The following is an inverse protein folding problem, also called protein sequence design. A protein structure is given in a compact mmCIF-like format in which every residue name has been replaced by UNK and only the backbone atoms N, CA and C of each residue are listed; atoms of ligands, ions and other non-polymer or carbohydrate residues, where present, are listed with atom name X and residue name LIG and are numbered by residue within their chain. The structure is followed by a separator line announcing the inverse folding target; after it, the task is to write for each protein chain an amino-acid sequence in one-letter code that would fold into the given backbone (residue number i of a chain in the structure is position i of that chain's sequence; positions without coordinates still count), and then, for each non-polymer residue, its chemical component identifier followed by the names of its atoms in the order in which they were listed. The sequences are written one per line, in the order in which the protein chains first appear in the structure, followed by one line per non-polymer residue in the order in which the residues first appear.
data_IF_863141169492
#
_entry.id   IF_863141169492
#
_cell.length_a   1.000
_cell.length_b   1.000
_cell.length_c   1.000
_cell.angle_alpha   90.00
_cell.angle_beta   90.00
_cell.angle_gamma   90.00
#
_symmetry.space_group_name_H-M   'P 1'
#
loop_
_entity.id
_entity.type
_entity.pdbx_description
1 polymer ?
#
# COMPACT_ATOMS: atom_id res chain seq x y z
N UNK A 1 -10.92 -10.69 10.04
CA UNK A 1 -10.90 -10.07 11.32
C UNK A 1 -9.15 -9.71 11.34
N UNK A 2 -9.28 -8.66 10.94
CA UNK A 2 -7.90 -7.95 10.69
C UNK A 2 -6.98 -7.26 11.65
N UNK A 3 -6.53 -7.97 12.76
CA UNK A 3 -5.86 -6.67 14.01
C UNK A 3 -4.48 -7.35 13.61
N UNK A 4 -3.91 -6.02 14.25
CA UNK A 4 -2.51 -5.65 13.94
C UNK A 4 -2.10 -6.20 15.44
N UNK A 5 -1.42 -6.94 15.54
CA UNK A 5 -0.31 -7.21 17.00
C UNK A 5 1.09 -6.41 17.60
N UNK A 6 0.64 -6.38 18.39
CA UNK A 6 2.43 -6.02 19.51
C UNK A 6 2.63 -7.35 19.96
N UNK A 7 3.99 -7.74 19.54
CA UNK A 7 4.95 -9.25 20.13
C UNK A 7 6.03 -8.35 21.19
N UNK A 8 6.27 -8.67 22.30
CA UNK A 8 7.29 -8.08 22.42
C UNK A 8 8.47 -8.92 22.51
N UNK A 9 10.37 -8.60 22.04
CA UNK A 9 11.22 -8.26 21.19
C UNK A 9 11.66 -10.30 21.69
N UNK A 10 11.50 -10.30 22.93
CA UNK A 10 11.83 -11.72 23.45
C UNK A 10 11.23 -13.03 23.25
N UNK A 11 10.13 -12.66 22.63
CA UNK A 11 9.36 -13.74 22.58
C UNK A 11 8.71 -14.62 23.63
N UNK A 12 9.15 -14.32 24.90
CA UNK A 12 8.28 -14.44 26.21
C UNK A 12 7.20 -13.20 26.64
N UNK A 13 6.20 -13.57 26.05
CA UNK A 13 4.81 -12.72 26.32
C UNK A 13 3.97 -12.67 25.62
N UNK A 14 2.86 -12.35 25.89
CA UNK A 14 1.68 -13.08 24.91
C UNK A 14 1.35 -11.66 24.28
N UNK A 15 1.47 -11.73 23.09
CA UNK A 15 1.16 -10.64 22.16
C UNK A 15 0.19 -10.24 21.88
N UNK A 16 -0.18 -8.77 22.43
CA UNK A 16 -1.55 -7.24 22.71
C UNK A 16 -1.68 -7.67 21.54
N UNK A 17 -2.97 -7.25 20.61
CA UNK A 17 -3.44 -6.63 19.78
C UNK A 17 -3.02 -5.11 19.73
N UNK A 18 -2.22 -5.13 18.74
CA UNK A 18 -2.85 -3.32 18.72
C UNK A 18 -3.63 -2.66 17.90
N UNK A 19 -4.35 -2.13 19.31
CA UNK A 19 -4.81 -1.28 19.43
C UNK A 19 -4.43 0.15 18.27
N UNK A 20 -4.82 -0.30 16.83
CA UNK A 20 -4.84 0.35 15.64
C UNK A 20 -6.22 1.48 16.00
N UNK A 21 -5.91 2.91 16.18
CA UNK A 21 -6.86 3.70 16.38
C UNK A 21 -7.33 3.67 15.14
N UNK A 22 -6.69 3.67 13.86
CA UNK A 22 -7.24 3.93 12.39
C UNK A 22 -7.93 2.28 11.86
N UNK A 23 -8.31 0.91 12.78
CA UNK A 23 -9.01 0.22 12.00
C UNK A 23 -10.44 0.10 12.59
N UNK A 24 -11.04 1.12 13.26
CA UNK A 24 -12.41 1.01 14.14
C UNK A 24 -12.68 2.62 13.80
N UNK A 25 -12.14 3.32 13.22
CA UNK A 25 -12.09 4.58 12.96
C UNK A 25 -12.47 4.56 11.69
N UNK A 26 -14.44 4.65 11.30
CA UNK A 26 -14.22 5.49 10.06
C UNK A 26 -13.30 6.59 9.28
N UNK A 27 -12.66 6.69 8.19
CA UNK A 27 -12.07 7.01 7.49
C UNK A 27 -12.72 8.47 7.29
N UNK A 28 -12.43 9.35 7.59
CA UNK A 28 -13.17 10.78 7.10
C UNK A 28 -12.01 11.30 6.84
N UNK A 29 -12.49 13.23 6.12
CA UNK A 29 -11.66 13.99 5.79
C UNK A 29 -10.33 14.51 6.42
N UNK A 30 -10.12 13.96 7.89
CA UNK A 30 -8.94 14.53 8.66
C UNK A 30 -8.00 13.61 8.86
N UNK A 31 -8.09 12.01 8.69
CA UNK A 31 -7.39 11.10 8.62
C UNK A 31 -7.30 10.33 7.79
N UNK A 32 -8.17 10.14 6.61
CA UNK A 32 -8.50 9.21 5.17
C UNK A 32 -6.58 8.82 4.71
N UNK A 33 -6.13 10.00 4.84
CA UNK A 33 -4.54 10.51 3.49
C UNK A 33 -3.46 9.70 4.88
N UNK A 34 -4.16 9.38 5.66
CA UNK A 34 -2.77 9.27 6.73
C UNK A 34 -2.13 7.88 6.81
N UNK A 35 -3.07 6.72 6.00
CA UNK A 35 -2.38 5.56 6.25
C UNK A 35 -1.76 5.43 4.66
N UNK A 36 -1.16 4.05 4.43
CA UNK A 36 -0.29 4.03 3.19
C UNK A 36 -1.20 4.04 2.11
N UNK A 37 -2.50 3.75 2.05
CA UNK A 37 -3.21 3.70 1.19
C UNK A 37 -3.99 4.82 0.85
N UNK A 38 -4.13 6.06 1.60
CA UNK A 38 -4.23 7.23 0.98
C UNK A 38 -3.19 8.07 0.69
N UNK A 39 -2.18 7.89 1.06
CA UNK A 39 -0.85 8.79 0.96
C UNK A 39 -0.55 8.19 -0.50
N UNK A 40 -0.73 6.73 -0.96
CA UNK A 40 -0.43 6.55 -1.99
C UNK A 40 -1.50 6.96 -3.26
N UNK A 41 -2.75 6.62 -3.25
CA UNK A 41 -3.67 8.02 -3.92
C UNK A 41 -3.34 9.30 -4.11
N UNK A 42 -3.18 9.90 -2.95
CA UNK A 42 -2.93 11.11 -2.60
C UNK A 42 -1.03 11.27 -4.13
N UNK A 43 -0.25 10.39 -4.07
CA UNK A 43 0.78 10.27 -5.09
C UNK A 43 0.56 11.20 -6.34
N UNK A 44 -0.67 10.84 -6.74
CA UNK A 44 -1.73 11.16 -7.82
C UNK A 44 -1.24 12.75 -7.97
N UNK A 45 -1.64 13.24 -7.14
CA UNK A 45 -1.80 14.89 -7.54
C UNK A 45 -0.16 15.16 -7.20
N UNK A 46 0.78 14.79 -7.20
CA UNK A 46 2.02 15.35 -7.25
C UNK A 46 2.92 14.70 -8.55
N UNK A 47 2.15 13.65 -8.57
CA UNK A 47 3.30 12.81 -10.32
C UNK A 47 2.47 13.41 -11.44
N UNK A 48 3.42 13.46 -12.72
CA UNK A 48 3.34 13.48 -13.54
C UNK A 48 1.82 12.66 -14.12
N UNK A 49 1.15 13.03 -15.08
CA UNK A 49 0.09 12.26 -15.68
C UNK A 49 0.63 11.17 -16.50
N UNK A 50 -0.15 10.09 -15.50
CA UNK A 50 -0.30 8.71 -15.76
C UNK A 50 0.87 8.04 -15.00
N UNK A 51 1.84 8.51 -14.81
CA UNK A 51 2.87 8.37 -13.75
C UNK A 51 2.34 7.36 -12.50
N UNK A 52 1.61 7.44 -12.30
CA UNK A 52 0.94 6.63 -10.99
C UNK A 52 -0.39 6.60 -11.24
N UNK A 53 -1.17 5.83 -11.15
CA UNK A 53 -2.58 4.58 -11.03
C UNK A 53 -3.24 4.07 -9.97
N UNK A 54 -3.66 4.46 -8.91
CA UNK A 54 -4.26 3.77 -7.46
C UNK A 54 -5.51 4.62 -7.38
N UNK A 55 -6.35 3.63 -7.23
CA UNK A 55 -7.56 3.83 -6.92
C UNK A 55 -8.08 2.89 -5.54
N UNK A 56 -9.56 3.51 -4.87
CA UNK A 56 -9.49 2.65 -3.90
C UNK A 56 -10.85 1.57 -4.87
N UNK A 57 -10.82 0.46 -4.85
CA UNK A 57 -12.14 -0.37 -4.94
C UNK A 57 -13.14 -0.83 -3.95
N UNK A 58 -13.45 -0.13 -3.22
CA UNK A 58 -14.49 -0.41 -1.93
C UNK A 58 -14.33 1.09 -1.13
N UNK A 59 -15.78 1.35 -0.90
CA UNK A 59 -16.19 2.65 0.47
C UNK A 59 -15.75 2.40 1.26
N UNK A 60 -15.55 0.86 1.93
CA UNK A 60 -16.10 0.10 2.97
C UNK A 60 -14.96 1.06 4.01
N UNK A 61 -15.93 1.08 5.08
CA UNK A 61 -15.54 2.30 6.21
C UNK A 61 -15.03 3.37 5.78
N UNK A 62 -15.09 4.48 4.46
CA UNK A 62 -15.29 5.45 4.45
C UNK A 62 -16.08 6.65 4.75
N UNK A 63 -16.35 7.91 5.11
CA UNK A 63 -17.32 8.69 5.82
C UNK A 63 -18.39 9.10 4.03
N UNK A 64 -19.41 9.54 3.62
CA UNK A 64 -19.83 10.03 2.80
C UNK A 64 -19.18 11.13 2.24
N UNK A 65 -18.76 11.92 2.81
CA UNK A 65 -17.33 13.03 2.57
C UNK A 65 -16.57 12.62 1.65
N UNK A 66 -15.73 11.76 2.15
CA UNK A 66 -14.52 10.92 1.58
C UNK A 66 -14.85 10.12 0.36
N UNK A 67 -15.71 9.70 0.54
CA UNK A 67 -16.51 8.63 -0.94
C UNK A 67 -17.16 9.88 -2.07
N UNK A 68 -17.15 10.82 -1.67
CA UNK A 68 -17.64 11.82 -2.84
C UNK A 68 -16.64 12.66 -3.33
N UNK A 69 -15.53 12.72 -2.35
CA UNK A 69 -13.89 13.70 -2.41
C UNK A 69 -13.25 12.46 -3.54
N UNK A 70 -13.46 10.94 -2.98
CA UNK A 70 -12.60 10.22 -4.03
C UNK A 70 -13.15 10.04 -5.58
N UNK A 71 -14.41 10.05 -5.66
CA UNK A 71 -15.26 9.44 -6.61
C UNK A 71 -15.16 11.06 -7.62
N UNK A 72 -15.12 12.35 -7.36
CA UNK A 72 -14.90 13.59 -8.15
C UNK A 72 -13.52 13.53 -8.24
N UNK A 73 -12.24 13.22 -7.39
CA UNK A 73 -10.91 12.76 -8.49
C UNK A 73 -10.81 11.66 -8.99
N UNK A 74 -11.99 10.88 -9.13
CA UNK A 74 -11.63 9.55 -9.88
C UNK A 74 -10.82 8.75 -9.12
N UNK A 75 -10.54 8.65 -7.85
CA UNK A 75 -9.84 7.66 -6.76
C UNK A 75 -10.58 6.49 -6.13
N UNK A 76 -11.55 6.69 -6.93
CA UNK A 76 -12.99 5.59 -6.19
C UNK A 76 -13.26 4.58 -7.23
N UNK A 77 -13.13 3.12 -7.59
CA UNK A 77 -13.98 2.77 -8.84
C UNK A 77 -14.42 1.46 -8.21
N UNK A 78 -15.86 1.82 -7.85
CA UNK A 78 -16.50 0.67 -6.87
C UNK A 78 -16.81 -0.32 -8.07
N UNK A 79 -16.92 -0.25 -9.69
CA UNK A 79 -17.67 -0.92 -10.45
C UNK A 79 -16.18 -1.77 -11.30
N UNK A 80 -15.09 -1.21 -10.78
CA UNK A 80 -14.03 -2.13 -12.10
C UNK A 80 -14.31 -3.45 -11.21
N UNK A 81 -14.85 -4.63 -12.39
CA UNK A 81 -14.01 -6.11 -11.79
C UNK A 81 -12.95 -6.44 -11.15
N UNK A 82 -12.86 -7.42 -10.85
CA UNK A 82 -12.03 -8.10 -9.48
C UNK A 82 -10.81 -8.81 -10.67
N UNK A 83 -10.43 -8.38 -12.17
CA UNK A 83 -9.86 -8.13 -13.29
C UNK A 83 -8.29 -7.59 -12.68
N UNK A 84 -8.06 -7.15 -11.28
CA UNK A 84 -6.92 -6.53 -10.79
C UNK A 84 -5.85 -7.34 -11.32
N UNK A 85 -5.76 -8.67 -11.07
CA UNK A 85 -4.89 -9.61 -11.56
C UNK A 85 -3.81 -9.39 -12.88
N UNK A 86 -5.01 -9.28 -13.88
CA UNK A 86 -4.41 -8.82 -15.08
C UNK A 86 -4.21 -7.15 -15.30
N UNK A 87 -4.31 -6.22 -15.08
CA UNK A 87 -4.03 -4.98 -14.43
C UNK A 87 -2.51 -4.83 -14.11
N UNK A 88 -2.77 -5.62 -13.16
CA UNK A 88 -1.43 -5.30 -12.22
C UNK A 88 -0.54 -6.26 -12.92
N UNK A 89 -0.64 -7.53 -13.30
CA UNK A 89 0.35 -7.84 -14.20
C UNK A 89 0.91 -7.31 -15.52
N UNK A 90 0.02 -6.06 -15.93
CA UNK A 90 0.79 -5.62 -16.86
C UNK A 90 1.50 -4.08 -16.42
N UNK A 91 1.55 -3.88 -15.08
CA UNK A 91 2.29 -2.41 -14.45
C UNK A 91 3.30 -2.98 -14.13
N UNK A 92 5.06 -2.44 -14.60
CA UNK A 92 6.14 -2.76 -14.33
C UNK A 92 6.45 -2.75 -12.99
N UNK A 93 5.90 -1.41 -12.26
CA UNK A 93 6.07 -1.20 -10.77
C UNK A 93 4.71 -1.39 -9.80
N UNK A 94 5.00 -2.26 -9.25
CA UNK A 94 3.37 -2.42 -7.94
C UNK A 94 3.99 -1.61 -6.28
N UNK A 95 3.14 -1.23 -5.73
CA UNK A 95 3.12 -0.05 -4.41
C UNK A 95 2.54 -1.37 -3.71
N UNK A 96 3.45 -1.84 -2.58
CA UNK A 96 2.65 -2.98 -1.80
C UNK A 96 2.15 -1.94 -0.72
N UNK A 97 1.09 -1.62 -0.48
CA UNK A 97 0.45 -0.79 0.94
C UNK A 97 0.15 -1.43 2.07
N UNK A 98 -0.19 -2.91 2.23
CA UNK A 98 -0.65 -3.40 3.54
C UNK A 98 0.03 -4.96 3.80
N UNK A 99 -0.06 -5.12 5.06
CA UNK A 99 0.63 -6.55 5.39
C UNK A 99 0.01 -7.56 5.22
N UNK A 100 -0.58 -7.37 3.68
CA UNK A 100 -1.95 -8.60 3.60
C UNK A 100 -1.21 -9.50 2.48
N UNK A 101 -1.22 -10.80 2.67
CA UNK A 101 -1.31 -11.79 1.34
C UNK A 101 -0.83 -11.32 0.12
N UNK A 102 -1.43 -10.40 -0.34
CA UNK A 102 -1.15 -9.81 -1.63
C UNK A 102 0.08 -10.09 -2.16
N UNK A 103 0.46 -9.55 -1.60
CA UNK A 103 1.91 -9.19 -2.09
C UNK A 103 2.86 -10.83 -2.56
N UNK A 104 2.02 -12.02 -1.66
CA UNK A 104 2.54 -13.33 -2.55
C UNK A 104 2.15 -13.40 -4.02
N UNK A 105 0.94 -12.48 -4.22
CA UNK A 105 0.15 -12.63 -5.70
C UNK A 105 1.29 -11.65 -6.38
N UNK A 106 1.18 -10.26 -5.57
CA UNK A 106 2.38 -9.08 -6.19
C UNK A 106 4.02 -10.04 -6.93
N UNK A 107 4.51 -11.09 -5.89
CA UNK A 107 5.60 -10.83 -6.28
C UNK A 107 5.83 -12.34 -7.05
N UNK A 108 4.86 -13.26 -7.50
CA UNK A 108 4.87 -14.41 -8.38
C UNK A 108 4.82 -13.05 -9.94
N UNK A 109 4.31 -12.28 -9.90
CA UNK A 109 4.71 -11.52 -11.50
C UNK A 109 5.42 -10.71 -11.62
N UNK A 110 5.96 -10.29 -13.08
CA UNK A 110 7.08 -9.81 -13.39
C UNK A 110 7.22 -8.30 -12.78
N UNK A 111 7.23 -8.39 -12.03
CA UNK A 111 7.17 -6.42 -11.37
C UNK A 111 7.63 -5.72 -10.46
N UNK A 112 8.62 -5.26 -10.66
CA UNK A 112 9.30 -4.32 -9.39
C UNK A 112 8.11 -3.98 -8.02
N UNK A 113 8.37 -4.56 -7.15
CA UNK A 113 7.86 -3.93 -5.99
C UNK A 113 8.45 -2.73 -5.13
N UNK A 114 7.34 -1.91 -4.59
CA UNK A 114 8.02 -0.91 -4.29
C UNK A 114 7.27 -1.31 -2.73
N UNK A 115 8.10 -1.15 -1.80
CA UNK A 115 7.37 -1.83 -0.07
C UNK A 115 7.79 -0.24 0.98
N UNK A 116 6.90 0.01 1.52
CA UNK A 116 7.07 1.03 3.24
C UNK A 116 8.29 0.44 3.96
N UNK A 117 9.26 0.69 4.80
CA UNK A 117 10.14 -0.35 5.68
C UNK A 117 9.23 -0.33 6.97
N UNK A 118 8.34 0.45 7.22
CA UNK A 118 6.99 0.15 8.22
C UNK A 118 6.14 -1.02 7.90
N UNK A 119 6.08 -1.33 7.01
CA UNK A 119 5.31 -2.97 6.33
C UNK A 119 6.15 -3.91 6.10
N UNK A 120 7.47 -4.30 6.77
CA UNK A 120 8.50 -5.07 7.25
C UNK A 120 7.78 -5.71 8.68
N UNK A 121 7.34 -4.86 9.36
CA UNK A 121 6.81 -5.19 10.86
C UNK A 121 5.81 -6.27 11.00
N UNK A 122 5.91 -7.49 10.77
CA UNK A 122 4.93 -8.63 11.89
C UNK A 122 3.63 -9.69 11.16
N UNK A 123 3.94 -9.40 9.59
CA UNK A 123 3.23 -10.39 9.35
C UNK A 123 3.91 -11.76 8.71
N UNK A 124 3.82 -12.67 9.41
CA UNK A 124 3.68 -14.03 8.31
C UNK A 124 4.33 -14.78 7.15
N UNK A 125 5.65 -14.69 6.93
CA UNK A 125 6.32 -15.48 5.99
C UNK A 125 6.97 -13.80 5.69
N UNK A 126 7.10 -12.95 5.65
CA UNK A 126 7.86 -11.94 4.63
C UNK A 126 9.01 -11.83 5.28
N UNK A 127 9.87 -12.22 6.13
CA UNK A 127 11.29 -12.39 6.56
C UNK A 127 12.11 -12.92 5.56
N UNK A 128 11.70 -13.78 5.02
CA UNK A 128 12.66 -14.45 3.88
C UNK A 128 12.58 -13.35 2.59
N UNK A 129 12.08 -11.57 2.54
CA UNK A 129 12.06 -10.77 1.56
C UNK A 129 12.86 -9.76 2.05
N UNK A 130 14.17 -9.60 1.20
CA UNK A 130 15.73 -8.80 1.37
C UNK A 130 15.23 -7.40 0.56
N UNK A 131 14.94 -6.13 1.40
CA UNK A 131 15.05 -5.05 0.87
C UNK A 131 16.43 -5.11 -0.42
N UNK A 132 16.11 -4.54 -1.47
CA UNK A 132 17.16 -4.33 -2.31
C UNK A 132 17.15 -6.02 -3.25
N UNK A 133 16.90 -6.83 -2.64
CA UNK A 133 16.95 -8.10 -3.50
C UNK A 133 15.75 -8.49 -4.19
N UNK A 134 14.41 -8.51 -3.14
CA UNK A 134 13.00 -8.70 -3.31
C UNK A 134 12.52 -7.42 -3.64
N UNK A 135 12.67 -6.38 -3.37
CA UNK A 135 11.71 -5.06 -3.46
C UNK A 135 12.52 -3.67 -3.57
N UNK A 136 12.20 -3.07 -3.57
CA UNK A 136 12.63 -1.40 -3.69
C UNK A 136 11.99 -0.79 -2.19
N UNK A 137 13.14 -1.17 -0.99
CA UNK A 137 12.31 0.03 0.52
C UNK A 137 11.92 1.21 -0.04
N UNK A 138 10.62 1.89 0.86
CA UNK A 138 10.09 3.14 0.91
C UNK A 138 10.62 3.42 2.01
N UNK A 139 10.13 5.19 2.55
CA UNK A 139 9.62 5.64 3.55
C UNK A 139 8.90 5.26 4.53
N UNK A 140 8.29 4.64 5.57
CA UNK A 140 6.99 4.78 6.01
C UNK A 140 5.74 5.81 5.38
N UNK A 141 6.13 7.09 5.09
CA UNK A 141 5.39 8.06 4.86
C UNK A 141 5.26 8.43 3.58
N UNK A 142 5.76 7.18 2.43
CA UNK A 142 6.08 7.38 0.66
C UNK A 142 6.80 8.50 0.29
N UNK A 143 7.50 9.22 1.28
CA UNK A 143 7.90 10.78 0.84
C UNK A 143 8.82 10.77 -0.39
N UNK A 144 9.54 9.75 -0.40
CA UNK A 144 10.48 9.25 -1.28
C UNK A 144 9.92 8.44 -2.68
N UNK A 145 9.17 8.03 -2.78
CA UNK A 145 8.38 7.05 -3.37
C UNK A 145 8.21 7.42 -5.11
N UNK A 146 8.16 9.09 -5.30
CA UNK A 146 8.13 9.20 -6.90
C UNK A 146 9.86 9.34 -7.45
N UNK A 147 10.59 9.46 -6.20
CA UNK A 147 12.06 9.19 -6.50
C UNK A 147 12.57 7.70 -7.06
N UNK A 148 11.93 7.38 -5.82
CA UNK A 148 12.33 5.51 -6.28
C UNK A 148 11.99 4.96 -7.46
N UNK A 149 10.57 5.37 -7.75
CA UNK A 149 10.41 5.22 -9.00
C UNK A 149 11.31 6.14 -10.08
N UNK A 150 11.62 7.02 -10.35
CA UNK A 150 12.30 7.77 -11.37
C UNK A 150 13.49 6.90 -11.00
N UNK A 151 13.86 6.44 -9.72
CA UNK A 151 15.39 5.99 -10.26
C UNK A 151 15.42 4.20 -10.83
N UNK A 152 13.99 3.46 -10.52
CA UNK A 152 13.92 2.09 -11.11
C UNK A 152 13.80 2.51 -12.33
N UNK A 153 12.85 3.58 -13.24
CA UNK A 153 13.13 3.89 -14.45
C UNK A 153 14.25 3.91 -15.14
N UNK A 154 15.36 4.78 -14.52
CA UNK A 154 16.45 5.27 -14.96
C UNK A 154 17.75 3.71 -15.02
N UNK A 155 17.19 3.15 -14.18
CA UNK A 155 17.70 1.68 -13.72
C UNK A 155 17.08 0.90 -14.03
N UNK A 156 16.72 0.18 -15.72
CA UNK A 156 15.73 -0.76 -15.64
C UNK A 156 15.99 -2.13 -15.75
N UNK A 157 17.74 -2.07 -15.92
CA UNK A 157 18.43 -3.39 -16.13
C UNK A 157 18.42 -4.43 -14.56
N UNK A 158 18.75 -3.47 -13.84
CA UNK A 158 18.90 -3.46 -11.95
C UNK A 158 17.75 -4.34 -11.73
#
# INVERSE_FOLDING_TARGET
MTGRWICPPSGDGDCVPLKDHHSNRQWNLTHWHLGVRGRAALLQSFAPPGYVDVKFTSAAGMTEEVQELLTEKGWLDQNEPPSMLEKQFRAKYLLVTDDSDRIYWMATGNSLLFMPGSSMLRGCGLQALEPWTHFVPLKPDLSDALQRIAWAREHDEE
#
